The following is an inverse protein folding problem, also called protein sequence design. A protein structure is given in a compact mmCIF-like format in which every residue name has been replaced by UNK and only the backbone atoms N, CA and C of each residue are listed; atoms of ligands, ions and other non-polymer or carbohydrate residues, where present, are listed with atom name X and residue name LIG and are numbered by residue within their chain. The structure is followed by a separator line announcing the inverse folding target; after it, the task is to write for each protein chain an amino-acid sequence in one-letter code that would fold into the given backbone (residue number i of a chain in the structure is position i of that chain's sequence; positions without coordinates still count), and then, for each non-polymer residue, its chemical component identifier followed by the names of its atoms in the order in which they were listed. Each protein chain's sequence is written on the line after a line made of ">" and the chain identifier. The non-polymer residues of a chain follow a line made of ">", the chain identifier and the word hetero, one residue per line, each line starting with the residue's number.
data_IF_514823599301
#
_entry.id   IF_514823599301
#
_cell.length_a   1.000
_cell.length_b   1.000
_cell.length_c   1.000
_cell.angle_alpha   90.00
_cell.angle_beta   90.00
_cell.angle_gamma   90.00
#
_symmetry.space_group_name_H-M   'P 1'
#
loop_
_entity.id
_entity.type
_entity.pdbx_description
1 polymer ?
#
# COMPACT_ATOMS: atom_id res chain seq x y z
N UNK A 1 -19.66 3.00 -2.34
CA UNK A 1 -19.04 4.02 -2.13
C UNK A 1 -18.74 4.69 -0.70
N UNK A 2 -17.49 4.07 -0.17
CA UNK A 2 -16.78 5.23 0.78
C UNK A 2 -16.76 6.28 0.43
N UNK A 3 -17.94 7.07 0.18
CA UNK A 3 -17.80 8.38 -0.11
C UNK A 3 -18.25 9.71 0.64
N UNK A 4 -17.00 10.37 0.77
CA UNK A 4 -17.18 11.87 1.85
C UNK A 4 -18.43 12.05 1.82
N UNK A 5 -18.74 11.89 3.36
CA UNK A 5 -20.20 12.11 3.56
C UNK A 5 -20.13 13.60 3.99
N UNK A 6 -19.79 14.45 2.96
CA UNK A 6 -20.13 15.79 3.42
C UNK A 6 -20.80 16.34 3.96
N UNK A 7 -20.31 16.53 5.52
CA UNK A 7 -21.52 17.28 6.01
C UNK A 7 -21.42 18.96 6.20
N UNK A 8 -22.32 19.48 5.91
CA UNK A 8 -22.48 20.67 5.76
C UNK A 8 -22.54 21.34 6.92
N UNK A 9 -21.74 22.34 7.96
CA UNK A 9 -22.07 22.95 9.41
C UNK A 9 -22.31 23.98 8.88
N UNK A 10 -23.68 24.44 10.19
CA UNK A 10 -24.68 25.74 10.00
C UNK A 10 -23.60 26.87 10.64
N UNK A 11 -23.82 27.74 10.60
CA UNK A 11 -23.24 29.40 10.27
C UNK A 11 -23.43 29.28 12.47
N UNK A 12 -22.28 29.32 12.95
CA UNK A 12 -21.96 29.80 14.21
C UNK A 12 -20.66 30.72 14.42
N UNK A 13 -21.40 31.82 14.62
CA UNK A 13 -19.69 33.14 14.48
C UNK A 13 -19.76 33.09 15.70
N UNK A 14 -18.32 32.84 16.28
CA UNK A 14 -17.61 32.88 17.65
C UNK A 14 -16.10 33.34 17.38
N UNK A 15 -15.65 34.61 17.57
CA UNK A 15 -14.38 35.12 17.38
C UNK A 15 -13.76 34.43 18.46
N UNK A 16 -12.45 33.54 18.05
CA UNK A 16 -11.22 33.24 19.04
C UNK A 16 -10.11 33.83 18.50
N UNK A 17 -8.94 34.18 19.14
CA UNK A 17 -8.05 34.53 19.28
C UNK A 17 -6.82 33.30 18.44
N UNK A 18 -6.67 34.01 17.44
CA UNK A 18 -5.38 32.53 16.59
C UNK A 18 -4.27 33.16 17.77
N UNK A 19 -3.98 31.78 17.81
CA UNK A 19 -2.51 31.38 17.99
C UNK A 19 -2.05 31.21 16.71
N UNK A 20 -0.52 31.73 16.48
CA UNK A 20 0.04 31.51 15.10
C UNK A 20 0.06 29.77 14.53
N UNK A 21 0.18 29.44 13.73
CA UNK A 21 0.56 28.11 13.32
C UNK A 21 1.81 27.89 13.94
N UNK A 22 2.28 26.73 14.54
CA UNK A 22 3.27 26.25 13.96
C UNK A 22 3.31 26.15 12.64
N UNK A 23 4.26 26.89 12.25
CA UNK A 23 4.65 26.76 10.74
C UNK A 23 5.44 25.67 10.39
N UNK A 24 4.72 24.73 10.11
CA UNK A 24 5.12 23.61 8.99
C UNK A 24 6.50 23.71 8.62
N UNK A 25 7.60 23.52 8.51
CA UNK A 25 8.48 23.89 7.43
C UNK A 25 8.46 23.17 6.40
N UNK A 26 7.66 23.57 5.58
CA UNK A 26 7.29 22.10 4.27
C UNK A 26 9.14 22.55 3.28
N UNK A 27 9.21 21.16 3.03
CA UNK A 27 10.45 21.04 2.43
C UNK A 27 10.36 21.87 0.98
N UNK A 28 11.14 22.72 1.42
CA UNK A 28 10.93 23.71 -0.18
C UNK A 28 12.20 23.08 -0.91
N UNK A 29 13.01 21.73 -0.18
CA UNK A 29 14.32 21.00 -0.89
C UNK A 29 13.80 20.10 -1.47
N UNK A 30 12.82 19.54 -1.57
CA UNK A 30 12.61 17.96 -2.59
C UNK A 30 13.27 18.04 -3.82
N UNK A 31 13.54 18.88 -4.43
CA UNK A 31 14.40 18.82 -5.75
C UNK A 31 15.32 20.16 -5.81
N UNK A 32 16.85 19.40 -5.53
CA UNK A 32 17.60 20.42 -5.36
C UNK A 32 18.01 21.29 -6.68
N UNK A 33 19.11 21.33 -6.75
CA UNK A 33 19.57 22.30 -8.60
C UNK A 33 19.65 21.72 -9.58
N UNK A 34 19.62 19.93 -9.27
CA UNK A 34 19.09 18.78 -10.48
C UNK A 34 18.22 18.43 -10.68
N UNK A 35 17.19 17.94 -11.91
CA UNK A 35 16.17 17.36 -11.67
C UNK A 35 16.31 15.94 -10.98
N UNK A 36 14.75 15.63 -10.61
CA UNK A 36 14.91 13.87 -10.08
C UNK A 36 13.65 13.33 -10.81
N UNK A 37 14.06 11.75 -10.59
CA UNK A 37 12.79 11.66 -11.24
C UNK A 37 11.47 11.70 -10.51
N UNK A 38 10.23 10.82 -11.17
CA UNK A 38 9.16 11.09 -9.93
C UNK A 38 9.46 10.31 -9.18
N UNK A 39 9.59 8.84 -8.86
CA UNK A 39 9.64 8.46 -7.98
C UNK A 39 10.81 8.96 -6.58
N UNK A 40 11.78 9.33 -6.72
CA UNK A 40 12.22 9.84 -6.22
C UNK A 40 12.05 11.63 -5.46
N UNK A 41 11.15 12.42 -5.85
CA UNK A 41 10.21 13.22 -5.34
C UNK A 41 9.30 12.68 -4.17
N UNK A 42 8.48 11.54 -4.79
CA UNK A 42 7.31 10.79 -4.39
C UNK A 42 8.41 10.72 -3.01
N UNK A 43 9.44 9.60 -3.16
CA UNK A 43 10.26 9.47 -1.70
C UNK A 43 10.05 10.48 -0.99
N UNK A 44 11.23 11.04 -1.11
CA UNK A 44 11.17 12.19 -0.50
C UNK A 44 10.20 12.36 0.21
N UNK A 45 8.61 13.24 -0.42
CA UNK A 45 7.75 14.03 0.02
C UNK A 45 6.73 13.07 1.36
N UNK A 46 7.22 11.29 0.91
CA UNK A 46 6.38 10.16 2.28
C UNK A 46 7.53 10.05 2.53
N UNK A 47 8.83 10.01 3.31
CA UNK A 47 9.84 8.73 3.71
C UNK A 47 10.93 9.69 4.11
N UNK A 48 10.79 11.16 3.58
CA UNK A 48 12.71 12.30 4.30
C UNK A 48 12.47 12.04 5.73
N UNK A 49 13.05 11.13 5.96
CA UNK A 49 13.33 11.38 7.67
C UNK A 49 12.97 12.79 8.48
N UNK A 50 13.31 14.03 8.25
CA UNK A 50 13.04 14.92 8.93
C UNK A 50 11.25 15.68 8.26
N UNK A 51 11.66 15.93 7.37
CA UNK A 51 10.09 16.04 6.09
C UNK A 51 9.21 15.57 5.80
N UNK A 52 8.97 14.10 5.64
CA UNK A 52 8.66 13.26 4.82
C UNK A 52 6.84 13.48 5.64
N UNK A 53 6.04 13.20 4.90
CA UNK A 53 4.90 12.91 5.75
C UNK A 53 4.66 12.09 6.92
N UNK A 54 4.91 10.63 6.77
CA UNK A 54 5.04 9.31 7.60
C UNK A 54 6.23 10.27 8.61
N UNK A 55 7.01 11.04 8.66
CA UNK A 55 8.13 11.43 9.43
C UNK A 55 7.46 12.31 10.60
N UNK A 56 6.97 13.47 9.83
CA UNK A 56 6.32 14.29 10.53
C UNK A 56 5.31 14.62 11.25
N UNK A 57 4.59 13.26 10.60
CA UNK A 57 3.08 13.23 11.38
C UNK A 57 3.05 11.89 11.76
N UNK A 58 3.30 11.45 12.70
CA UNK A 58 3.18 10.10 13.18
C UNK A 58 2.11 9.60 13.68
N UNK A 59 1.26 11.11 14.19
CA UNK A 59 0.20 11.14 14.26
C UNK A 59 -1.08 10.65 12.75
N UNK A 60 -0.47 10.49 11.30
CA UNK A 60 -0.91 9.99 10.43
C UNK A 60 -1.55 9.20 10.28
N UNK A 61 -1.13 7.88 10.93
CA UNK A 61 -1.84 6.97 11.30
C UNK A 61 -2.43 6.54 12.42
N UNK A 62 -4.49 6.52 12.50
CA UNK A 62 -4.92 6.63 13.85
C UNK A 62 -4.43 5.07 14.32
N UNK A 63 -4.86 5.33 15.50
CA UNK A 63 -5.03 4.69 16.34
C UNK A 63 -6.33 4.55 17.11
N UNK A 64 -7.30 3.68 16.93
CA UNK A 64 -8.68 3.48 17.81
C UNK A 64 -7.93 3.25 19.48
N UNK A 65 -8.53 3.93 20.37
CA UNK A 65 -8.08 3.18 22.06
C UNK A 65 -9.19 1.67 22.35
N UNK A 66 -9.93 1.31 21.69
CA UNK A 66 -10.75 0.40 21.82
C UNK A 66 -10.96 0.07 20.40
N UNK A 67 -11.98 -1.03 20.71
CA UNK A 67 -12.43 -2.13 19.21
C UNK A 67 -14.06 -1.46 19.23
N UNK A 68 -14.46 -1.20 17.95
CA UNK A 68 -15.61 -0.74 17.45
C UNK A 68 -17.32 -1.59 18.35
N UNK A 69 -17.73 -1.97 18.83
CA UNK A 69 -19.13 -2.41 19.48
C UNK A 69 -20.12 -2.69 18.38
N UNK A 70 -19.57 -3.36 17.19
CA UNK A 70 -20.73 -3.00 16.42
C UNK A 70 -22.10 -3.52 15.92
N UNK A 71 -22.28 -4.36 16.81
CA UNK A 71 -23.40 -5.10 17.62
C UNK A 71 -24.29 -4.25 18.48
N UNK A 72 -23.24 -3.09 18.73
CA UNK A 72 -24.12 -2.09 19.56
C UNK A 72 -25.15 -1.25 18.79
N UNK A 73 -24.27 -0.97 17.57
CA UNK A 73 -24.73 0.07 16.35
C UNK A 73 -25.81 -0.48 15.83
N UNK A 74 -27.01 0.44 15.55
CA UNK A 74 -28.33 0.33 15.11
C UNK A 74 -28.17 -0.09 13.19
N UNK A 75 -27.52 0.37 12.81
CA UNK A 75 -27.13 0.43 11.42
C UNK A 75 -26.08 0.94 10.51
N UNK A 76 -26.01 1.27 9.35
CA UNK A 76 -25.24 2.07 8.98
C UNK A 76 -25.14 3.54 9.02
N UNK A 77 -26.02 3.96 9.00
CA UNK A 77 -26.27 5.33 9.59
C UNK A 77 -25.79 5.92 11.41
N UNK A 78 -26.16 5.04 11.80
CA UNK A 78 -25.40 5.21 13.30
C UNK A 78 -23.84 4.44 13.03
N UNK A 79 -23.20 3.78 12.35
CA UNK A 79 -22.14 3.72 12.04
C UNK A 79 -21.12 4.78 10.97
N UNK A 80 -22.02 5.38 10.51
CA UNK A 80 -21.47 6.46 9.97
C UNK A 80 -21.48 7.60 10.40
N UNK A 81 -22.47 7.99 11.61
CA UNK A 81 -22.07 9.05 13.00
C UNK A 81 -20.97 8.54 13.40
N UNK A 82 -20.63 7.59 13.87
CA UNK A 82 -19.62 7.27 14.94
C UNK A 82 -18.61 7.46 14.50
N UNK A 83 -18.39 7.06 12.70
CA UNK A 83 -17.31 7.27 12.27
C UNK A 83 -16.48 8.51 12.09
N UNK A 84 -17.54 9.71 12.12
CA UNK A 84 -17.89 11.19 11.82
C UNK A 84 -16.98 12.02 13.11
N UNK A 85 -17.58 11.05 14.16
CA UNK A 85 -17.13 11.45 15.60
C UNK A 85 -15.85 11.31 15.51
N UNK A 86 -15.41 9.91 15.12
CA UNK A 86 -14.00 10.02 15.34
C UNK A 86 -12.94 10.45 14.78
N UNK A 87 -12.94 10.50 13.26
CA UNK A 87 -12.75 11.81 12.29
C UNK A 87 -12.43 12.90 12.97
N UNK A 88 -13.36 13.64 13.60
CA UNK A 88 -13.08 15.05 13.78
C UNK A 88 -12.31 14.65 15.27
N UNK A 89 -12.50 13.91 16.22
CA UNK A 89 -11.47 13.55 17.22
C UNK A 89 -10.00 13.32 17.03
N UNK A 90 -10.07 12.91 15.90
CA UNK A 90 -8.46 12.40 15.27
C UNK A 90 -7.85 13.20 14.67
N UNK A 91 -8.31 14.20 14.03
CA UNK A 91 -7.95 15.57 13.34
C UNK A 91 -6.97 14.98 11.72
N UNK A 92 -5.65 14.76 11.97
CA UNK A 92 -4.99 14.68 10.41
C UNK A 92 -4.93 12.79 10.72
N UNK A 93 -5.57 12.31 11.44
CA UNK A 93 -5.52 10.73 10.59
C UNK A 93 -6.13 10.34 10.23
N UNK A 94 -5.47 8.85 9.62
CA UNK A 94 -5.97 7.96 8.67
C UNK A 94 -6.50 6.84 9.62
N UNK A 95 -7.48 6.09 9.50
CA UNK A 95 -7.62 4.57 9.63
C UNK A 95 -8.17 3.70 8.91
N UNK A 96 -7.21 2.69 8.65
CA UNK A 96 -6.88 1.76 8.10
C UNK A 96 -8.05 0.43 8.61
N UNK A 97 -7.93 -0.47 7.44
CA UNK A 97 -9.11 -1.80 7.83
C UNK A 97 -8.61 -2.58 9.14
N UNK A 98 -7.31 -2.69 9.48
CA UNK A 98 -6.86 -3.36 10.25
C UNK A 98 -7.35 -2.72 12.04
N UNK A 99 -7.36 -1.30 11.94
CA UNK A 99 -7.51 -0.31 13.40
C UNK A 99 -9.26 -0.37 13.59
N UNK A 100 -10.29 -0.28 12.36
CA UNK A 100 -11.35 0.07 12.42
C UNK A 100 -12.38 -1.34 12.79
N UNK A 101 -11.78 -2.27 12.55
CA UNK A 101 -11.86 -4.12 12.63
C UNK A 101 -11.44 -4.93 13.39
N UNK A 102 -10.22 -4.08 14.56
CA UNK A 102 -9.76 -4.82 15.21
C UNK A 102 -10.66 -5.40 16.38
N UNK A 103 -10.02 -6.68 16.61
CA UNK A 103 -8.99 -7.70 16.46
C UNK A 103 -9.51 -8.33 15.12
N UNK A 104 -10.75 -8.29 14.30
CA UNK A 104 -11.26 -9.37 13.34
C UNK A 104 -10.56 -9.25 12.36
N UNK A 105 -9.99 -8.04 11.34
CA UNK A 105 -9.31 -8.19 10.69
C UNK A 105 -8.09 -8.75 10.46
N UNK A 106 -7.40 -8.83 11.56
CA UNK A 106 -6.10 -9.71 11.95
C UNK A 106 -6.69 -11.20 12.06
N UNK A 107 -7.59 -11.31 12.46
CA UNK A 107 -7.67 -12.94 12.72
C UNK A 107 -7.83 -13.70 11.73
N UNK A 108 -8.55 -12.57 10.38
CA UNK A 108 -8.87 -12.97 9.20
C UNK A 108 -7.60 -13.42 8.51
N UNK A 109 -6.65 -12.73 8.89
CA UNK A 109 -5.42 -12.66 8.32
C UNK A 109 -4.26 -14.34 9.16
N UNK A 110 -4.85 -14.42 9.97
CA UNK A 110 -4.33 -15.61 11.05
C UNK A 110 -4.68 -16.65 11.04
N UNK A 111 -6.38 -16.80 10.49
CA UNK A 111 -6.64 -17.99 10.05
C UNK A 111 -6.52 -18.15 8.50
N UNK A 112 -6.22 -17.30 7.64
CA UNK A 112 -5.61 -17.62 6.09
C UNK A 112 -4.03 -18.40 6.56
N UNK A 113 -3.49 -17.72 7.01
CA UNK A 113 -1.98 -18.14 7.42
C UNK A 113 -2.08 -19.72 8.00
N UNK A 114 -2.96 -20.31 9.43
CA UNK A 114 -3.10 -21.33 10.01
C UNK A 114 -3.65 -22.37 9.11
N UNK A 115 -4.65 -21.89 8.10
CA UNK A 115 -4.80 -22.86 7.01
C UNK A 115 -4.07 -23.43 6.31
N UNK A 116 -3.01 -22.75 5.78
CA UNK A 116 -2.22 -23.00 4.62
C UNK A 116 -0.78 -22.93 5.22
N UNK A 117 -0.29 -22.27 6.14
CA UNK A 117 1.03 -22.53 7.16
C UNK A 117 1.29 -24.04 6.84
N UNK A 118 3.10 -24.49 6.64
CA UNK A 118 3.83 -25.65 7.19
C UNK A 118 4.10 -25.27 8.32
N UNK A 119 3.27 -25.93 9.66
CA UNK A 119 3.58 -26.42 10.91
C UNK A 119 4.83 -27.30 11.09
N UNK A 120 5.52 -27.95 10.23
CA UNK A 120 6.58 -28.79 10.59
C UNK A 120 8.17 -27.81 10.72
N UNK A 121 7.97 -26.97 10.17
CA UNK A 121 8.89 -25.34 10.29
C UNK A 121 8.40 -25.29 11.52
N UNK A 122 9.29 -23.91 12.22
CA UNK A 122 8.36 -22.78 12.85
C UNK A 122 8.33 -21.58 11.94
N UNK A 123 6.64 -21.12 12.90
CA UNK A 123 6.46 -20.23 11.95
C UNK A 123 6.93 -18.92 12.16
N UNK A 124 7.09 -18.06 10.87
CA UNK A 124 8.05 -17.01 10.54
C UNK A 124 7.37 -16.02 10.24
N UNK A 125 6.95 -14.94 10.18
CA UNK A 125 5.92 -13.85 9.47
C UNK A 125 6.71 -12.38 10.22
N UNK A 126 6.96 -11.98 8.41
CA UNK A 126 7.70 -10.41 8.32
C UNK A 126 6.09 -9.83 8.14
N UNK A 127 6.04 -8.41 8.85
CA UNK A 127 5.31 -7.72 8.38
C UNK A 127 5.80 -5.98 7.81
N UNK A 128 5.57 -5.88 6.50
CA UNK A 128 6.28 -4.74 5.93
C UNK A 128 5.64 -3.74 6.01
N UNK A 129 6.07 -2.26 6.90
CA UNK A 129 4.78 -1.58 7.22
C UNK A 129 3.79 -1.10 8.53
N UNK A 130 3.94 -2.30 9.62
CA UNK A 130 3.12 -2.63 11.02
C UNK A 130 2.21 -1.71 11.30
N UNK A 131 2.27 -0.31 11.22
CA UNK A 131 1.66 0.60 11.42
C UNK A 131 1.65 0.64 12.61
N UNK A 132 0.82 0.70 13.56
CA UNK A 132 0.72 0.79 15.12
C UNK A 132 0.75 -0.53 15.68
N UNK A 133 0.52 -1.73 15.01
CA UNK A 133 1.63 -2.59 15.30
C UNK A 133 -0.12 -3.78 15.74
N UNK A 134 -1.45 -2.60 15.65
CA UNK A 134 -2.62 -3.78 16.01
C UNK A 134 -2.74 -4.82 15.11
N UNK A 135 -2.04 -4.97 13.84
CA UNK A 135 -2.79 -6.52 12.79
C UNK A 135 -1.42 -7.47 13.64
N UNK A 136 0.11 -6.79 13.61
CA UNK A 136 0.93 -8.42 14.88
C UNK A 136 0.50 -9.04 15.72
N UNK A 137 -0.47 -7.61 16.62
CA UNK A 137 -0.93 -8.15 17.85
C UNK A 137 -1.93 -8.68 18.18
N UNK A 138 -2.71 -8.57 17.03
CA UNK A 138 -4.24 -9.60 16.92
C UNK A 138 -3.92 -10.81 15.97
N UNK A 139 -3.07 -10.89 15.24
CA UNK A 139 -2.48 -11.86 14.64
C UNK A 139 -1.80 -12.90 15.64
N UNK A 140 -0.55 -12.66 16.80
CA UNK A 140 -0.47 -13.29 18.02
C UNK A 140 -1.21 -13.83 18.69
N UNK A 141 -2.05 -12.22 19.07
CA UNK A 141 -3.42 -13.36 19.57
C UNK A 141 -4.22 -14.10 19.34
N UNK A 142 -4.54 -14.08 17.74
CA UNK A 142 -4.74 -15.38 17.31
C UNK A 142 -4.34 -16.95 17.40
N UNK A 143 -2.90 -17.01 16.85
CA UNK A 143 -2.33 -18.11 16.81
C UNK A 143 -2.34 -18.52 18.69
N UNK A 144 -1.85 -17.36 19.19
CA UNK A 144 -1.56 -18.24 21.16
C UNK A 144 -2.94 -18.91 21.12
N UNK A 145 -4.20 -18.41 21.00
CA UNK A 145 -5.41 -19.10 21.43
C UNK A 145 -5.61 -20.11 20.35
N UNK A 146 -5.45 -20.37 19.29
CA UNK A 146 -5.77 -21.81 18.29
C UNK A 146 -5.34 -22.16 17.89
N UNK A 147 -3.62 -21.92 17.95
CA UNK A 147 -2.55 -23.11 17.35
C UNK A 147 -2.37 -24.01 18.58
N UNK A 148 -1.64 -25.14 17.94
CA UNK A 148 -0.99 -26.03 19.30
C UNK A 148 0.15 -25.19 20.05
N UNK A 149 0.16 -25.22 21.40
CA UNK A 149 1.51 -24.53 21.71
C UNK A 149 3.11 -24.35 21.15
N UNK A 150 3.10 -25.56 20.52
CA UNK A 150 4.72 -25.42 20.07
C UNK A 150 4.78 -25.10 18.97
N UNK A 151 3.21 -24.04 18.02
CA UNK A 151 3.73 -23.40 16.87
C UNK A 151 3.96 -21.82 17.44
N UNK A 152 2.84 -21.50 18.62
CA UNK A 152 3.18 -19.98 18.92
C UNK A 152 4.52 -20.27 19.74
N UNK A 153 4.80 -21.10 20.72
CA UNK A 153 6.34 -21.03 21.16
C UNK A 153 7.12 -20.86 20.68
N UNK A 154 7.31 -21.28 19.52
CA UNK A 154 8.49 -20.97 18.30
C UNK A 154 8.42 -20.16 17.55
N UNK A 155 7.09 -19.82 17.10
CA UNK A 155 6.87 -18.72 16.14
C UNK A 155 8.01 -17.07 16.09
N UNK A 156 8.09 -16.79 14.99
CA UNK A 156 9.34 -15.17 15.29
C UNK A 156 7.91 -14.50 14.37
N UNK A 157 7.88 -13.24 15.05
CA UNK A 157 7.40 -12.22 14.30
C UNK A 157 7.94 -11.07 14.18
N UNK A 158 8.41 -10.37 12.95
CA UNK A 158 9.10 -9.49 12.41
C UNK A 158 8.67 -8.41 11.68
N UNK A 159 8.45 -7.02 12.44
CA UNK A 159 7.92 -6.20 11.57
C UNK A 159 9.00 -5.45 11.19
N UNK A 160 9.55 -4.81 9.96
CA UNK A 160 10.04 -3.92 8.99
C UNK A 160 9.55 -2.57 8.50
N UNK A 161 9.73 -1.49 9.56
CA UNK A 161 9.12 -0.57 9.79
C UNK A 161 10.24 1.08 9.06
N UNK A 162 9.80 1.90 8.56
CA UNK A 162 10.75 2.55 8.00
C UNK A 162 10.46 3.98 8.83
N UNK A 163 9.59 3.75 9.47
CA UNK A 163 9.31 5.49 10.74
C UNK A 163 9.43 4.73 12.10
N UNK A 164 10.77 5.65 12.44
CA UNK A 164 11.20 5.48 13.93
C UNK A 164 9.91 5.71 15.06
N UNK A 165 9.01 6.60 14.90
CA UNK A 165 8.04 6.70 15.83
C UNK A 165 6.75 5.51 16.02
N UNK A 166 6.44 4.67 14.53
CA UNK A 166 5.65 3.95 14.28
C UNK A 166 6.14 2.84 14.93
N UNK A 167 7.55 2.38 14.72
CA UNK A 167 8.40 1.55 15.31
C UNK A 167 8.52 1.51 16.75
N UNK A 168 8.33 2.41 17.78
CA UNK A 168 7.84 2.50 18.93
C UNK A 168 7.03 2.00 19.66
N UNK A 169 5.95 2.78 18.97
CA UNK A 169 3.71 2.52 18.95
C UNK A 169 4.08 1.32 18.69
N UNK A 170 4.56 -0.15 17.83
CA UNK A 170 4.19 -0.97 17.86
C UNK A 170 4.97 -2.00 18.46
N UNK A 171 6.40 -1.57 19.37
CA UNK A 171 6.65 -1.90 20.40
C UNK A 171 5.88 -1.97 21.62
N UNK A 172 5.03 -0.92 22.06
CA UNK A 172 4.07 -0.35 22.63
C UNK A 172 2.91 -1.47 23.03
N UNK A 173 2.24 -1.22 21.43
CA UNK A 173 1.04 -2.03 21.58
C UNK A 173 1.19 -3.55 21.27
N UNK A 174 2.20 -4.22 21.00
CA UNK A 174 2.75 -5.39 21.32
C UNK A 174 3.12 -6.21 22.45
N UNK A 175 3.89 -4.21 23.13
CA UNK A 175 4.36 -4.98 24.40
C UNK A 175 3.07 -5.25 25.37
N UNK A 176 1.89 -4.88 25.53
CA UNK A 176 0.66 -4.97 26.12
C UNK A 176 0.56 -6.54 26.95
N UNK A 177 0.91 -7.60 25.66
CA UNK A 177 0.81 -9.28 25.68
C UNK A 177 1.96 -9.49 26.33
N UNK A 178 2.76 -9.43 27.39
CA UNK A 178 3.95 -10.09 28.31
C UNK A 178 4.42 -11.22 26.99
N UNK A 179 3.77 -12.29 26.81
CA UNK A 179 3.88 -13.59 26.38
C UNK A 179 4.13 -13.47 24.63
N UNK A 180 4.03 -12.47 24.16
CA UNK A 180 4.06 -11.54 22.50
C UNK A 180 5.85 -11.42 22.49
N UNK A 181 6.25 -10.23 23.98
CA UNK A 181 7.37 -9.77 23.86
C UNK A 181 8.85 -10.76 23.15
N UNK A 182 8.72 -11.99 23.77
CA UNK A 182 10.28 -12.43 22.96
C UNK A 182 9.95 -13.36 21.97
N UNK A 183 8.97 -12.82 21.19
CA UNK A 183 8.57 -13.55 19.52
C UNK A 183 8.26 -12.08 18.94
N UNK A 184 7.62 -11.28 19.08
CA UNK A 184 7.77 -10.13 18.33
C UNK A 184 9.16 -9.24 18.52
N UNK A 185 9.88 -8.94 17.46
CA UNK A 185 10.42 -7.59 17.23
C UNK A 185 10.39 -6.43 15.96
N UNK A 186 10.59 -5.37 15.94
CA UNK A 186 10.40 -4.59 14.96
C UNK A 186 11.63 -4.15 14.51
N UNK A 187 11.84 -4.18 13.25
CA UNK A 187 13.63 -3.68 12.39
C UNK A 187 12.94 -2.42 12.10
N UNK A 188 13.84 -1.30 12.59
CA UNK A 188 13.87 -0.44 12.12
C UNK A 188 14.18 0.13 10.56
N UNK A 189 13.62 0.12 9.57
CA UNK A 189 14.71 0.19 7.75
C UNK A 189 13.71 0.40 6.85
N UNK A 190 14.40 0.56 5.71
CA UNK A 190 13.75 0.49 4.55
C UNK A 190 13.19 -0.88 3.88
N UNK A 191 12.69 -1.45 3.43
CA UNK A 191 12.15 -2.98 3.40
C UNK A 191 12.73 -2.75 2.13
N UNK A 192 12.60 -2.03 0.76
CA UNK A 192 13.71 -2.35 -0.43
C UNK A 192 15.23 -1.33 -0.21
N UNK A 193 15.49 -1.44 0.56
CA UNK A 193 17.07 -1.36 1.01
C UNK A 193 17.75 -2.93 1.26
N UNK A 194 18.16 -3.26 0.07
CA UNK A 194 19.10 -5.16 0.49
C UNK A 194 19.59 -5.22 1.55
N UNK A 195 20.46 -3.95 1.56
CA UNK A 195 21.53 -4.20 2.61
C UNK A 195 21.08 -4.37 4.29
N UNK A 196 20.00 -4.09 4.43
CA UNK A 196 19.33 -4.14 5.56
C UNK A 196 18.78 -5.65 6.07
N UNK A 197 18.66 -6.09 5.52
CA UNK A 197 18.32 -7.84 5.01
C UNK A 197 19.33 -8.93 5.37
N UNK A 198 20.50 -8.15 5.16
CA UNK A 198 21.52 -9.12 5.64
C UNK A 198 21.86 -10.10 4.93
N UNK A 199 22.10 -11.59 5.27
CA UNK A 199 21.80 -13.18 4.92
C UNK A 199 20.77 -13.00 4.25
N UNK A 200 20.50 -13.90 3.30
CA UNK A 200 19.10 -14.29 2.43
C UNK A 200 18.87 -15.90 3.67
N UNK A 201 17.31 -15.43 4.01
CA UNK A 201 16.62 -16.47 4.68
C UNK A 201 16.34 -17.51 4.24
N UNK A 202 16.57 -18.74 4.45
CA UNK A 202 16.27 -20.05 3.69
C UNK A 202 14.73 -20.60 4.34
N UNK A 203 14.53 -20.33 5.45
CA UNK A 203 13.17 -20.70 5.99
C UNK A 203 12.14 -20.23 5.38
N UNK A 204 10.81 -21.09 5.35
CA UNK A 204 9.09 -20.48 4.60
C UNK A 204 9.00 -19.42 5.56
N UNK A 205 8.89 -18.59 5.13
CA UNK A 205 8.33 -17.54 6.21
C UNK A 205 6.81 -16.50 5.47
N UNK A 206 6.38 -16.02 5.97
CA UNK A 206 5.08 -15.25 5.90
C UNK A 206 5.44 -13.91 5.64
N UNK A 207 4.93 -13.43 4.34
CA UNK A 207 5.37 -11.35 4.05
C UNK A 207 3.60 -11.07 4.16
N UNK A 208 3.42 -10.15 5.61
CA UNK A 208 2.58 -9.35 5.16
C UNK A 208 2.53 -8.04 4.72
N UNK A 209 1.65 -7.34 3.94
CA UNK A 209 1.63 -5.76 3.19
C UNK A 209 0.45 -5.70 3.13
N UNK A 210 -0.01 -4.47 4.39
CA UNK A 210 -1.53 -4.14 4.04
C UNK A 210 -1.43 -2.54 4.17
N UNK A 211 -2.18 -2.12 3.55
CA UNK A 211 -1.90 -0.10 2.78
C UNK A 211 -0.13 0.17 2.86
N UNK A 212 0.63 -1.07 2.15
CA UNK A 212 1.89 -0.71 1.54
C UNK A 212 1.77 -0.04 0.10
N UNK A 213 1.36 -0.69 -0.28
CA UNK A 213 1.69 -0.83 -2.16
C UNK A 213 1.11 0.60 -2.63
N UNK A 214 0.08 0.84 -1.79
CA UNK A 214 -0.09 2.35 -2.40
C UNK A 214 0.74 3.60 -2.27
N UNK A 215 1.21 3.67 -0.99
CA UNK A 215 1.97 4.40 -0.91
C UNK A 215 3.68 4.32 -1.45
N UNK A 216 3.77 3.08 -2.07
CA UNK A 216 4.91 2.73 -2.40
C UNK A 216 5.20 4.05 -3.72
N UNK A 217 6.34 4.85 -3.73
CA UNK A 217 6.92 5.72 -4.70
C UNK A 217 7.12 5.05 -6.15
N UNK A 218 5.94 6.22 -7.16
CA UNK A 218 5.98 5.64 -8.40
C UNK A 218 6.46 6.40 -9.31
N UNK A 219 7.11 5.89 -10.58
CA UNK A 219 7.62 6.92 -11.44
C UNK A 219 6.09 6.91 -12.88
N UNK A 220 6.30 7.67 -13.41
CA UNK A 220 5.67 8.32 -14.27
C UNK A 220 6.12 8.83 -15.87
N UNK A 221 5.36 8.09 -16.58
CA UNK A 221 6.28 7.74 -18.09
C UNK A 221 5.25 8.71 -19.23
N UNK A 222 5.48 9.50 -19.64
CA UNK A 222 4.69 10.33 -20.99
C UNK A 222 4.92 9.93 -22.03
N UNK A 223 4.10 10.17 -22.89
CA UNK A 223 4.34 9.68 -24.83
C UNK A 223 3.23 11.25 -25.27
N UNK A 224 3.71 11.74 -26.02
CA UNK A 224 3.19 12.65 -27.12
C UNK A 224 1.65 12.49 -27.38
N UNK A 225 1.71 11.24 -27.74
CA UNK A 225 0.24 10.73 -28.74
C UNK A 225 0.95 8.86 -28.51
N UNK A 226 -0.20 8.16 -29.53
CA UNK A 226 -0.52 6.76 -29.09
C UNK A 226 1.07 6.02 -30.10
N UNK A 227 1.64 6.79 -30.78
CA UNK A 227 2.64 6.48 -31.51
C UNK A 227 3.63 6.38 -31.08
N UNK A 228 4.15 7.95 -30.43
CA UNK A 228 5.30 8.07 -29.53
C UNK A 228 5.74 7.05 -28.83
N UNK A 229 7.16 7.21 -28.47
CA UNK A 229 7.85 6.26 -27.67
C UNK A 229 7.38 6.58 -26.30
N UNK A 230 7.27 5.88 -25.16
CA UNK A 230 7.83 6.68 -23.69
C UNK A 230 8.72 7.72 -23.58
N UNK A 231 8.27 8.13 -22.70
CA UNK A 231 9.47 9.40 -22.50
C UNK A 231 9.33 9.20 -20.70
N UNK A 232 10.30 8.77 -19.74
CA UNK A 232 10.42 9.20 -18.52
C UNK A 232 10.25 10.85 -17.99
N UNK A 233 9.58 10.95 -17.09
CA UNK A 233 9.33 12.44 -16.57
C UNK A 233 9.79 12.17 -15.26
N UNK A 234 10.63 13.25 -15.04
CA UNK A 234 11.56 14.18 -14.03
C UNK A 234 10.88 15.19 -13.90
N UNK A 235 11.06 15.82 -12.40
CA UNK A 235 10.74 16.86 -11.56
C UNK A 235 11.90 18.31 -11.69
N UNK A 236 11.95 19.16 -11.94
CA UNK A 236 12.87 20.04 -11.95
C UNK A 236 12.38 21.62 -11.27
N UNK A 237 12.96 22.16 -10.53
CA UNK A 237 12.73 23.41 -9.49
C UNK A 237 12.91 24.68 -10.77
N UNK A 238 11.98 25.05 -10.85
CA UNK A 238 11.96 26.82 -11.54
C UNK A 238 12.35 28.00 -11.45
N UNK A 239 13.00 28.61 -11.96
CA UNK A 239 14.13 29.64 -11.76
C UNK A 239 13.03 30.40 -10.87
N UNK A 240 11.92 30.53 -10.21
CA UNK A 240 11.70 30.99 -9.06
C UNK A 240 11.41 29.91 -8.17
N UNK A 241 11.95 30.16 -6.92
CA UNK A 241 12.32 29.17 -5.95
C UNK A 241 11.15 28.13 -5.37
N UNK A 242 9.94 28.39 -5.82
CA UNK A 242 9.09 27.68 -5.19
C UNK A 242 8.42 26.71 -5.89
N UNK A 243 8.04 26.84 -7.26
CA UNK A 243 7.48 26.09 -7.77
C UNK A 243 8.56 24.47 -9.06
N UNK A 244 7.76 24.10 -9.43
CA UNK A 244 8.03 22.92 -9.82
C UNK A 244 7.70 22.39 -11.43
N UNK A 245 8.31 22.19 -12.03
CA UNK A 245 7.79 21.56 -13.52
C UNK A 245 8.37 20.05 -13.98
N UNK A 246 7.25 19.35 -14.63
CA UNK A 246 8.48 18.21 -14.93
C UNK A 246 9.10 18.48 -16.69
N UNK A 247 9.79 17.55 -16.52
CA UNK A 247 10.73 17.61 -17.71
C UNK A 247 10.91 15.81 -18.43
N UNK A 248 10.79 16.20 -19.73
CA UNK A 248 10.22 14.96 -20.58
C UNK A 248 11.73 14.37 -20.86
N UNK A 249 12.23 12.83 -20.41
CA UNK A 249 13.19 12.29 -21.68
C UNK A 249 13.31 11.02 -21.85
N UNK A 250 14.30 10.38 -22.72
CA UNK A 250 14.28 9.29 -23.40
C UNK A 250 14.15 8.43 -22.12
N UNK A 251 13.62 7.07 -22.20
CA UNK A 251 13.59 6.12 -21.10
C UNK A 251 15.30 5.97 -21.42
N UNK A 252 15.64 6.14 -20.25
CA UNK A 252 17.07 5.61 -19.69
C UNK A 252 17.22 4.82 -18.30
N UNK A 253 16.36 5.23 -17.58
CA UNK A 253 16.40 4.32 -15.97
C UNK A 253 15.91 2.77 -16.37
N UNK A 254 16.63 1.95 -15.65
CA UNK A 254 16.89 0.03 -16.06
C UNK A 254 15.43 0.08 -14.77
N UNK A 255 14.64 0.54 -14.28
CA UNK A 255 13.93 0.19 -13.02
C UNK A 255 12.29 0.68 -13.90
N UNK A 256 12.57 1.57 -14.46
CA UNK A 256 11.84 2.34 -15.37
C UNK A 256 11.18 1.08 -16.60
N UNK A 257 12.60 0.99 -17.36
CA UNK A 257 12.61 0.30 -18.23
C UNK A 257 11.77 -1.33 -18.19
N UNK A 258 12.74 -2.10 -17.07
CA UNK A 258 12.16 -3.11 -16.59
C UNK A 258 10.50 -3.54 -16.50
N UNK A 259 9.76 -2.29 -15.73
CA UNK A 259 8.46 -2.18 -15.28
C UNK A 259 7.75 -1.89 -16.42
N UNK A 260 7.92 -0.69 -17.58
CA UNK A 260 7.33 -0.72 -19.16
C UNK A 260 6.87 -2.11 -19.72
N UNK A 261 8.38 -2.74 -19.87
CA UNK A 261 8.46 -4.07 -20.54
C UNK A 261 7.62 -5.66 -19.91
N UNK A 262 7.85 -5.52 -18.61
CA UNK A 262 6.49 -6.12 -17.69
C UNK A 262 4.97 -5.80 -17.91
N UNK A 263 4.47 -4.74 -18.02
CA UNK A 263 3.07 -4.02 -18.51
C UNK A 263 3.04 -4.73 -19.94
N UNK A 264 4.04 -4.12 -20.79
CA UNK A 264 3.60 -3.98 -22.17
C UNK A 264 3.79 -6.19 -22.44
N UNK A 265 4.38 -6.95 -21.62
CA UNK A 265 3.84 -8.09 -22.16
C UNK A 265 2.53 -8.87 -21.61
N UNK A 266 1.39 -8.09 -20.92
CA UNK A 266 0.22 -7.90 -20.67
C UNK A 266 -0.75 -7.68 -22.43
N UNK A 267 0.02 -7.10 -22.66
CA UNK A 267 -0.88 -6.59 -23.89
C UNK A 267 -0.59 -7.48 -25.18
N UNK A 268 0.33 -8.16 -25.16
CA UNK A 268 0.61 -9.66 -26.28
C UNK A 268 -0.13 -10.53 -26.01
N UNK A 269 -1.12 -10.81 -24.72
CA UNK A 269 -1.49 -11.80 -24.49
C UNK A 269 -3.33 -11.39 -24.15
N UNK A 270 -3.62 -10.18 -24.21
CA UNK A 270 -4.93 -10.01 -23.91
C UNK A 270 -5.62 -9.58 -25.14
N UNK A 271 -4.73 -9.16 -26.31
CA UNK A 271 -5.16 -8.73 -27.63
C UNK A 271 -4.77 -10.06 -28.56
N UNK A 272 -5.58 -11.16 -28.29
CA UNK A 272 -6.08 -12.36 -29.07
C UNK A 272 -7.87 -11.46 -29.92
N UNK A 273 -8.07 -10.60 -28.83
CA UNK A 273 -9.45 -9.92 -30.18
C UNK A 273 -8.95 -9.14 -31.51
N UNK A 274 -8.51 -9.82 -32.81
CA UNK A 274 -7.71 -8.96 -33.35
C UNK A 274 -8.49 -7.62 -34.35
N UNK A 275 -10.11 -7.73 -33.86
CA UNK A 275 -10.96 -6.58 -34.84
C UNK A 275 -10.73 -5.37 -33.79
N UNK A 276 -10.89 -5.59 -32.31
CA UNK A 276 -10.97 -3.93 -31.54
C UNK A 276 -9.34 -3.50 -31.67
N UNK A 277 -8.58 -3.99 -31.97
CA UNK A 277 -7.06 -3.20 -31.80
C UNK A 277 -6.54 -2.65 -33.16
N UNK A 278 -7.02 -3.25 -33.90
CA UNK A 278 -6.62 -2.57 -35.65
C UNK A 278 -7.84 -1.11 -35.64
N UNK A 279 -8.96 -1.14 -35.22
CA UNK A 279 -9.64 0.10 -34.97
C UNK A 279 -9.32 0.73 -34.55
N UNK A 280 -8.55 0.62 -32.83
CA UNK A 280 -7.91 1.72 -32.30
C UNK A 280 -6.54 2.20 -33.02
N UNK A 281 -6.01 1.26 -33.22
CA UNK A 281 -4.72 1.97 -34.28
C UNK A 281 -5.21 2.52 -35.30
N UNK A 282 -5.73 2.55 -35.87
CA UNK A 282 -6.55 3.85 -36.85
C UNK A 282 -6.77 5.18 -36.35
N UNK A 283 -7.91 4.76 -35.64
CA UNK A 283 -8.05 6.38 -34.66
C UNK A 283 -7.37 6.94 -33.75
N UNK A 284 -6.64 6.01 -33.43
CA UNK A 284 -5.36 6.67 -32.68
C UNK A 284 -4.28 7.58 -33.46
N UNK A 285 -4.05 7.09 -34.74
CA UNK A 285 -3.24 8.34 -35.71
C UNK A 285 -3.96 9.39 -36.34
N UNK A 286 -5.21 9.26 -36.02
CA UNK A 286 -6.52 10.36 -36.76
C UNK A 286 -6.45 11.52 -35.35
N UNK A 287 -7.05 10.86 -34.22
CA UNK A 287 -6.69 11.96 -33.34
C UNK A 287 -5.49 11.82 -31.94
N UNK A 288 -4.81 11.80 -32.40
CA UNK A 288 -3.37 11.72 -31.22
C UNK A 288 -3.49 12.31 -30.35
N UNK A 289 -3.48 11.89 -29.16
CA UNK A 289 -3.46 12.48 -27.45
C UNK A 289 -2.62 11.96 -26.57
N UNK A 290 -2.18 12.77 -25.79
CA UNK A 290 -0.90 12.76 -24.35
C UNK A 290 -1.46 11.78 -24.15
N UNK A 291 -0.44 10.63 -23.85
CA UNK A 291 -0.67 9.13 -22.86
C UNK A 291 0.41 9.83 -21.62
N UNK A 292 -0.25 9.31 -20.40
CA UNK A 292 0.48 8.93 -18.69
C UNK A 292 0.10 8.43 -18.49
N UNK A 293 1.16 7.54 -17.76
CA UNK A 293 1.27 6.37 -16.80
C UNK A 293 1.99 6.26 -15.50
N UNK A 294 1.56 5.74 -14.62
CA UNK A 294 2.12 6.14 -13.32
C UNK A 294 2.44 4.08 -13.29
N UNK A 295 3.51 4.14 -12.98
CA UNK A 295 4.48 2.90 -12.97
C UNK A 295 4.60 2.61 -11.84
N UNK A 296 4.19 1.18 -10.94
CA UNK A 296 4.69 0.93 -9.88
C UNK A 296 6.38 0.33 -9.40
N UNK A 297 6.91 1.22 -9.55
CA UNK A 297 8.56 0.77 -9.80
C UNK A 297 9.14 1.28 -8.31
N UNK A 298 8.40 1.36 -7.46
CA UNK A 298 8.78 1.24 -5.89
C UNK A 298 8.51 -0.38 -5.37
N UNK A 299 7.33 -0.66 -5.93
CA UNK A 299 6.57 -2.03 -6.08
C UNK A 299 7.38 -2.89 -6.32
N UNK A 300 8.00 -3.02 -8.06
CA UNK A 300 9.07 -3.56 -8.58
C UNK A 300 10.43 -3.74 -7.69
N UNK A 301 11.12 -2.49 -7.13
CA UNK A 301 12.10 -2.73 -6.26
C UNK A 301 11.72 -3.42 -4.98
N UNK A 302 11.06 -3.36 -4.06
CA UNK A 302 10.60 -4.04 -3.16
C UNK A 302 10.30 -5.79 -3.21
N UNK A 303 9.51 -5.73 -4.35
CA UNK A 303 9.50 -7.23 -4.49
C UNK A 303 10.99 -8.01 -5.16
N UNK A 304 11.25 -6.89 -5.60
CA UNK A 304 12.85 -8.35 -6.37
C UNK A 304 13.90 -7.94 -4.76
N UNK A 305 13.97 -7.42 -3.86
CA UNK A 305 14.71 -7.34 -2.75
C UNK A 305 14.02 -8.62 -1.71
N UNK A 306 12.46 -8.70 -2.10
CA UNK A 306 12.09 -9.61 -1.25
C UNK A 306 12.30 -11.28 -1.64
N UNK A 307 12.12 -11.25 -2.78
CA UNK A 307 12.20 -12.70 -3.80
C UNK A 307 13.99 -13.20 -3.09
N UNK A 308 14.47 -12.07 -3.68
CA UNK A 308 16.35 -12.28 -3.64
C UNK A 308 16.14 -12.71 -1.75
N UNK A 309 15.75 -11.78 -0.88
CA UNK A 309 16.12 -12.75 0.47
C UNK A 309 15.34 -13.53 1.45
N UNK A 310 14.14 -13.68 1.11
CA UNK A 310 13.53 -14.74 1.28
C UNK A 310 12.82 -15.52 0.46
N UNK A 311 13.34 -16.15 -0.54
CA UNK A 311 13.18 -16.75 -1.29
C UNK A 311 11.97 -17.86 -1.45
N UNK A 312 11.63 -18.45 -0.17
CA UNK A 312 10.44 -19.10 0.64
C UNK A 312 9.37 -18.67 0.92
N UNK A 313 9.35 -17.20 0.37
CA UNK A 313 8.32 -16.80 1.08
C UNK A 313 6.98 -16.65 0.82
N UNK A 314 5.64 -16.98 1.06
CA UNK A 314 4.03 -16.84 1.37
C UNK A 314 3.59 -15.35 1.14
N UNK A 315 3.14 -14.77 0.33
CA UNK A 315 2.94 -13.27 0.49
C UNK A 315 1.19 -12.91 0.51
N UNK A 316 0.84 -12.12 1.87
CA UNK A 316 -0.50 -11.91 1.41
C UNK A 316 -0.38 -10.40 1.71
N UNK A 317 -0.56 -9.35 0.63
CA UNK A 317 -0.75 -8.45 0.37
C UNK A 317 -2.39 -7.60 0.17
N UNK A 318 -2.56 -6.89 0.85
CA UNK A 318 -3.98 -6.02 0.47
C UNK A 318 -4.14 -4.31 0.49
N UNK A 319 -4.96 -4.17 -0.67
CA UNK A 319 -4.42 -2.59 -1.12
C UNK A 319 -5.50 -2.11 -1.89
N UNK A 320 -5.88 -0.68 -2.14
CA UNK A 320 -7.00 -0.05 -2.86
C UNK A 320 -6.42 -0.84 -4.06
N UNK A 321 -7.71 -1.38 -5.38
CA UNK A 321 -7.65 -1.54 -6.43
C UNK A 321 -8.40 -0.39 -7.29
N UNK A 322 -8.63 0.44 -6.77
CA UNK A 322 -9.11 1.48 -7.29
C UNK A 322 -9.35 2.84 -6.71
N UNK A 323 -9.32 4.53 -6.95
CA UNK A 323 -9.42 5.50 -6.05
C UNK A 323 -10.60 6.47 -6.60
N UNK A 324 -11.69 6.70 -6.16
CA UNK A 324 -12.60 7.23 -6.59
C UNK A 324 -11.77 9.37 -6.48
N UNK A 325 -12.79 9.68 -7.48
CA UNK A 325 -12.45 11.32 -7.88
C UNK A 325 -10.98 11.46 -8.16
N UNK A 326 -10.18 10.92 -8.63
CA UNK A 326 -8.39 11.18 -8.89
C UNK A 326 -8.73 12.18 -10.21
N UNK A 327 -8.40 13.31 -9.60
CA UNK A 327 -8.07 14.42 -10.77
C UNK A 327 -6.79 14.97 -11.77
N UNK A 328 -5.99 13.91 -10.65
CA UNK A 328 -4.37 14.01 -11.30
C UNK A 328 -4.33 12.85 -12.49
N UNK A 329 -4.11 13.75 -13.86
CA UNK A 329 -3.65 12.61 -14.81
C UNK A 329 -2.98 11.47 -15.25
N UNK A 330 -3.70 10.87 -16.00
CA UNK A 330 -2.68 9.25 -16.29
C UNK A 330 -3.76 8.10 -15.46
N UNK A 331 -3.38 7.13 -16.30
CA UNK A 331 -3.73 5.94 -16.00
C UNK A 331 -2.61 5.19 -14.73
N UNK A 332 -3.51 5.09 -13.81
CA UNK A 332 -3.10 4.70 -12.17
C UNK A 332 -2.77 5.71 -11.27
N UNK A 333 -3.28 6.58 -11.58
CA UNK A 333 -2.88 8.22 -11.22
C UNK A 333 -2.94 7.74 -9.06
N UNK A 334 -2.23 9.12 -8.74
CA UNK A 334 -2.12 8.84 -7.33
C UNK A 334 -3.81 10.03 -6.98
N UNK A 335 -3.84 9.36 -5.66
CA UNK A 335 -4.62 10.51 -5.19
C UNK A 335 -4.02 11.37 -4.34
N UNK A 336 -3.46 12.73 -3.97
CA UNK A 336 -2.68 13.53 -3.15
C UNK A 336 -3.99 14.48 -2.25
N UNK A 337 -3.37 14.04 -0.56
CA UNK A 337 -4.60 14.40 0.04
C UNK A 337 -3.85 14.92 1.17
N UNK A 338 -4.33 16.28 1.61
CA UNK A 338 -3.88 16.30 2.84
C UNK A 338 -5.42 16.34 4.16
N UNK A 339 -5.30 15.88 5.60
CA UNK A 339 -6.44 16.09 6.56
C UNK A 339 -6.02 17.18 7.58
N UNK A 340 -6.94 18.15 7.64
CA UNK A 340 -7.18 18.87 8.58
C UNK A 340 -8.58 18.89 9.32
N UNK A 341 -8.74 18.81 10.64
CA UNK A 341 -9.84 18.93 11.08
C UNK A 341 -11.11 17.86 10.78
N UNK A 342 -10.87 17.11 10.53
CA UNK A 342 -11.24 15.39 10.04
C UNK A 342 -11.77 15.73 8.36
N UNK A 343 -11.52 16.53 7.85
CA UNK A 343 -11.85 16.64 6.33
C UNK A 343 -10.27 16.47 5.49
N UNK A 344 -10.58 16.40 4.52
CA UNK A 344 -9.79 16.14 3.69
C UNK A 344 -9.69 17.04 2.26
N UNK A 345 -8.43 17.53 2.14
CA UNK A 345 -8.10 18.45 0.81
C UNK A 345 -7.30 17.70 -0.28
N UNK A 346 -7.69 17.43 -1.56
CA UNK A 346 -6.92 16.71 -2.47
C UNK A 346 -6.63 18.32 -3.34
N UNK A 347 -5.20 17.92 -3.82
CA UNK A 347 -4.50 18.24 -4.70
C UNK A 347 -4.53 18.34 -5.88
N UNK A 348 -4.41 18.96 -6.91
CA UNK A 348 -4.66 19.00 -8.18
C UNK A 348 -3.11 18.82 -8.83
N UNK A 349 -2.08 18.81 -7.98
CA UNK A 349 -0.56 17.85 -8.15
C UNK A 349 -0.18 17.45 -7.55
N UNK A 350 0.77 16.19 -7.50
CA UNK A 350 1.41 15.66 -6.89
C UNK A 350 2.44 16.31 -6.11
N UNK A 351 3.21 17.90 -7.00
CA UNK A 351 4.16 18.26 -7.15
C UNK A 351 3.87 19.35 -6.17
N UNK A 352 2.43 19.42 -5.33
CA UNK A 352 2.32 20.33 -4.47
C UNK A 352 2.24 18.92 -2.50
N UNK A 353 2.99 18.37 -2.80
CA UNK A 353 3.18 17.24 -1.33
C UNK A 353 4.70 18.04 -0.99
N UNK A 354 4.91 18.87 -0.16
CA UNK A 354 6.03 19.29 0.34
C UNK A 354 6.18 18.84 1.74
N UNK A 355 5.67 17.36 1.84
CA UNK A 355 5.70 16.73 3.25
C UNK A 355 4.02 16.77 4.14
N UNK A 356 3.23 17.31 3.70
CA UNK A 356 2.10 17.36 4.48
C UNK A 356 0.93 17.00 3.86
N UNK A 357 1.20 16.19 2.63
CA UNK A 357 0.29 15.55 2.48
C UNK A 357 0.40 14.18 1.99
N UNK A 358 -0.40 13.62 1.95
CA UNK A 358 0.18 12.06 1.84
C UNK A 358 -0.43 11.74 0.36
N UNK A 359 0.27 10.77 -0.51
CA UNK A 359 0.05 10.02 -2.08
C UNK A 359 0.59 8.59 -1.70
N UNK A 360 -0.96 8.13 -2.60
CA UNK A 360 -1.02 7.22 -2.56
C UNK A 360 -2.11 6.34 -3.89
N UNK A 361 -1.54 4.98 -3.86
CA UNK A 361 -1.67 5.07 -5.67
C UNK A 361 -3.26 3.58 -5.52
N UNK A 362 -3.77 3.41 -6.75
CA UNK A 362 -4.35 2.36 -6.75
C UNK A 362 -3.67 1.31 -7.31
N UNK A 363 -3.73 0.23 -6.43
CA UNK A 363 -2.44 -1.13 -6.89
C UNK A 363 -3.28 -1.71 -8.32
N UNK A 364 -2.87 -1.91 -9.50
CA UNK A 364 -3.57 -2.77 -10.36
C UNK A 364 -2.69 -4.32 -10.06
N UNK A 365 -3.99 -4.85 -9.52
CA UNK A 365 -3.42 -6.63 -9.04
C UNK A 365 -3.12 -7.29 -10.01
N UNK A 366 -3.45 -7.10 -11.31
CA UNK A 366 -2.89 -7.84 -12.52
C UNK A 366 -1.50 -7.56 -12.81
N UNK A 367 -1.31 -6.18 -12.86
CA UNK A 367 0.29 -6.17 -12.89
C UNK A 367 1.06 -6.53 -11.53
N UNK A 368 0.71 -6.01 -10.26
CA UNK A 368 1.09 -6.45 -9.21
C UNK A 368 1.83 -8.56 -9.46
N UNK A 369 0.67 -9.31 -10.15
CA UNK A 369 0.86 -10.37 -10.33
C UNK A 369 1.90 -10.60 -11.07
N UNK A 370 2.20 -9.96 -12.11
CA UNK A 370 3.10 -10.05 -13.03
C UNK A 370 4.77 -9.53 -12.53
N UNK A 371 4.37 -8.60 -11.75
CA UNK A 371 5.58 -8.03 -11.01
C UNK A 371 6.59 -9.22 -10.07
N UNK A 372 4.92 -10.01 -9.38
CA UNK A 372 6.05 -10.69 -8.81
C UNK A 372 6.16 -12.38 -9.10
N UNK A 373 5.62 -12.56 -10.39
CA UNK A 373 6.76 -13.12 -11.29
C UNK A 373 7.67 -13.41 -11.60
N UNK A 374 7.45 -11.88 -12.36
CA UNK A 374 9.28 -11.58 -12.45
C UNK A 374 10.46 -11.73 -11.40
N UNK A 375 9.90 -11.19 -10.43
CA UNK A 375 10.94 -11.15 -8.92
C UNK A 375 11.09 -11.95 -8.75
N UNK A 376 10.12 -13.22 -8.78
CA UNK A 376 10.31 -14.57 -8.56
C UNK A 376 11.58 -15.67 -9.49
N UNK A 377 12.04 -15.12 -10.78
CA UNK A 377 12.24 -15.50 -11.30
C UNK A 377 11.34 -16.31 -12.48
N UNK A 378 10.19 -16.83 -12.23
CA UNK A 378 9.09 -17.17 -13.12
C UNK A 378 9.12 -17.15 -15.06
N UNK A 379 8.88 -15.51 -14.50
CA UNK A 379 8.40 -14.42 -15.73
C UNK A 379 10.01 -14.05 -16.65
N UNK A 380 10.39 -14.51 -17.40
CA UNK A 380 11.82 -13.98 -18.33
C UNK A 380 11.44 -12.96 -19.02
N UNK A 381 12.06 -12.05 -19.49
CA UNK A 381 11.93 -11.05 -20.30
C UNK A 381 12.35 -11.32 -21.66
N UNK A 382 12.18 -10.74 -22.62
CA UNK A 382 12.96 -11.55 -24.54
C UNK A 382 12.96 -12.83 -24.28
N UNK A 383 12.51 -13.74 -24.13
CA UNK A 383 12.54 -15.16 -24.14
C UNK A 383 13.78 -15.97 -24.15
N UNK A 384 14.37 -15.77 -23.08
CA UNK A 384 15.67 -16.26 -22.44
C UNK A 384 15.07 -17.56 -21.55
N UNK A 385 14.75 -18.02 -22.21
CA UNK A 385 13.96 -19.71 -21.24
C UNK A 385 15.06 -20.73 -21.50
N UNK A 386 16.07 -20.51 -21.92
CA UNK A 386 17.53 -21.41 -21.60
C UNK A 386 17.83 -22.24 -19.84
N UNK A 387 17.51 -20.88 -19.34
CA UNK A 387 17.04 -21.30 -17.60
C UNK A 387 15.61 -21.58 -17.50
N UNK A 388 15.37 -23.08 -17.12
CA UNK A 388 14.32 -23.45 -16.18
C UNK A 388 14.37 -22.54 -15.00
N UNK A 389 15.71 -22.06 -14.29
CA UNK A 389 15.52 -21.71 -12.93
C UNK A 389 14.84 -20.42 -13.14
N UNK A 390 13.31 -20.73 -12.25
CA UNK A 390 12.26 -19.51 -11.90
C UNK A 390 11.38 -20.53 -11.52
N UNK A 391 10.54 -20.02 -9.77
CA UNK A 391 10.21 -20.10 -8.76
C UNK A 391 8.58 -20.56 -9.50
N UNK A 392 7.57 -21.03 -10.00
CA UNK A 392 6.03 -20.63 -10.03
C UNK A 392 5.33 -20.39 -8.95
N UNK A 393 4.48 -19.09 -9.19
CA UNK A 393 3.96 -19.04 -7.87
C UNK A 393 2.49 -19.41 -8.06
N UNK A 394 1.64 -19.77 -7.13
CA UNK A 394 0.46 -20.11 -7.35
C UNK A 394 0.00 -18.50 -6.47
N UNK A 395 -0.95 -18.15 -7.04
CA UNK A 395 -1.47 -16.54 -6.89
C UNK A 395 -3.10 -16.83 -6.89
N UNK A 396 -3.58 -15.58 -6.26
CA UNK A 396 -5.48 -15.58 -5.94
C UNK A 396 -5.33 -13.79 -5.88
N UNK A 397 -6.36 -13.44 -6.30
CA UNK A 397 -6.62 -12.07 -6.10
C UNK A 397 -8.32 -12.46 -5.76
N UNK A 398 -8.20 -12.12 -4.31
CA UNK A 398 -9.62 -11.81 -3.85
C UNK A 398 -10.35 -10.01 -3.62
N UNK A 399 -11.51 -10.43 -3.99
CA UNK A 399 -12.36 -9.17 -2.87
C UNK A 399 -11.73 -8.85 -1.53
N UNK A 400 -11.96 -8.09 -0.91
CA UNK A 400 -11.72 -8.05 0.51
C UNK A 400 -12.98 -8.58 1.12
N UNK A 401 -14.25 -8.20 1.14
CA UNK A 401 -15.38 -8.88 1.27
C UNK A 401 -15.08 -10.56 1.11
N UNK A 402 -14.97 -11.14 -0.01
CA UNK A 402 -14.68 -12.12 -0.24
C UNK A 402 -13.88 -12.73 0.42
N UNK A 403 -12.44 -12.38 0.67
CA UNK A 403 -11.80 -12.53 1.91
C UNK A 403 -11.70 -12.61 3.36
N UNK A 404 -12.79 -11.92 3.91
CA UNK A 404 -13.40 -11.54 4.86
C UNK A 404 -14.29 -12.64 5.12
N UNK A 405 -15.14 -12.73 4.00
CA UNK A 405 -16.09 -14.01 4.35
C UNK A 405 -15.64 -15.40 4.68
N UNK A 406 -14.37 -15.98 4.09
CA UNK A 406 -13.66 -17.21 4.00
C UNK A 406 -13.12 -17.37 5.31
N UNK A 407 -11.84 -16.49 5.84
CA UNK A 407 -11.15 -16.53 6.79
C UNK A 407 -11.56 -15.72 7.99
N UNK A 408 -12.58 -14.50 7.93
CA UNK A 408 -12.32 -13.66 9.08
C UNK A 408 -13.87 -14.22 10.05
N UNK A 409 -14.63 -13.34 10.43
CA UNK A 409 -15.29 -13.63 11.51
C UNK A 409 -16.80 -12.17 11.50
N UNK A 410 -17.38 -12.82 9.85
CA UNK A 410 -18.49 -11.01 9.60
C UNK A 410 -19.31 -10.98 10.82
N UNK A 411 -19.40 -12.26 11.21
CA UNK A 411 -21.28 -12.11 12.52
C UNK A 411 -20.51 -10.63 13.64
N UNK A 412 -19.27 -10.57 13.72
CA UNK A 412 -18.59 -9.96 14.94
C UNK A 412 -18.71 -8.59 14.76
N UNK A 413 -18.83 -7.80 13.50
CA UNK A 413 -18.43 -6.56 12.46
C UNK A 413 -20.54 -6.28 12.26
N UNK A 414 -21.20 -7.08 12.06
CA UNK A 414 -22.20 -6.95 11.97
C UNK A 414 -22.92 -6.11 13.14
N UNK A 415 -23.57 -5.16 12.77
CA UNK A 415 -24.87 -3.98 13.20
C UNK A 415 -26.07 -4.64 13.47
N UNK A 416 -26.73 -3.72 14.25
CA UNK A 416 -28.38 -4.64 14.57
C UNK A 416 -29.58 -4.91 13.39
N UNK A 417 -29.55 -3.57 12.35
CA UNK A 417 -29.76 -4.33 11.39
C UNK A 417 -29.40 -5.07 10.08
N UNK A 418 -28.30 -5.36 10.67
CA UNK A 418 -27.21 -6.75 9.14
C UNK A 418 -26.52 -6.01 8.38
N UNK A 419 -26.28 -4.66 8.68
CA UNK A 419 -25.19 -4.02 7.94
C UNK A 419 -23.50 -4.33 8.66
N UNK A 420 -23.09 -4.79 7.66
CA UNK A 420 -21.37 -5.07 7.67
C UNK A 420 -20.43 -4.11 7.34
N UNK A 421 -19.91 -3.64 7.11
CA UNK A 421 -19.01 -2.50 7.21
C UNK A 421 -17.46 -3.15 6.82
N UNK A 422 -17.16 -4.09 7.34
CA UNK A 422 -16.23 -5.31 6.96
C UNK A 422 -16.28 -5.15 5.54
N UNK A 423 -17.61 -5.77 5.18
CA UNK A 423 -18.13 -6.58 3.66
C UNK A 423 -17.88 -5.47 2.97
N UNK A 424 -19.45 -4.63 3.45
CA UNK A 424 -19.87 -3.61 2.46
C UNK A 424 -19.06 -1.87 2.48
N UNK A 425 -18.08 -1.99 3.16
CA UNK A 425 -17.54 -0.50 2.86
C UNK A 425 -16.38 -0.63 1.72
N UNK A 426 -15.71 -1.11 2.17
CA UNK A 426 -14.37 -1.68 1.91
C UNK A 426 -14.24 -2.45 0.01
N UNK A 427 -15.11 -2.10 -0.74
CA UNK A 427 -15.47 -2.53 -2.11
C UNK A 427 -14.24 -1.71 -3.23
N UNK A 428 -13.30 -1.37 -2.84
CA UNK A 428 -12.18 -1.00 -3.29
C UNK A 428 -11.18 -0.95 -2.70
N UNK A 429 -11.04 -2.10 -2.07
CA UNK A 429 -9.44 -2.87 -1.68
C UNK A 429 -9.56 -4.78 -2.22
N UNK A 430 -8.29 -5.34 -2.28
CA UNK A 430 -8.72 -6.46 -2.65
C UNK A 430 -7.51 -7.44 -2.02
N UNK A 431 -7.13 -8.64 -1.42
CA UNK A 431 -6.10 -9.03 -1.52
C UNK A 431 -5.32 -9.60 -2.37
N UNK A 432 -4.39 -9.63 -2.11
CA UNK A 432 -3.76 -10.45 -2.80
C UNK A 432 -2.67 -11.70 -2.33
N UNK A 433 -2.79 -13.61 -2.77
CA UNK A 433 -2.22 -14.46 -2.26
C UNK A 433 -1.53 -14.88 -3.16
N UNK A 434 0.06 -15.24 -2.92
CA UNK A 434 1.02 -15.49 -3.42
C UNK A 434 1.86 -16.34 -2.95
N UNK A 435 1.96 -17.80 -3.12
CA UNK A 435 2.28 -19.06 -2.62
C UNK A 435 3.52 -19.57 -3.52
N UNK A 436 5.02 -20.22 -2.85
CA UNK A 436 5.64 -20.89 -3.61
C UNK A 436 4.82 -22.44 -4.25
N UNK A 437 4.74 -22.73 -5.17
CA UNK A 437 4.83 -23.75 -5.28
C UNK A 437 5.94 -25.11 -5.51
N UNK A 438 6.01 -25.88 -4.85
CA UNK A 438 7.24 -27.25 -4.41
C UNK A 438 7.19 -27.69 -5.77
N UNK A 439 6.42 -27.89 -6.91
CA UNK A 439 7.33 -27.57 -8.13
C UNK A 439 8.06 -27.09 -8.87
N UNK A 440 9.61 -27.59 -8.51
CA UNK A 440 10.54 -27.00 -9.47
C UNK A 440 10.35 -27.41 -10.37
N UNK A 441 9.93 -27.24 -11.84
CA UNK A 441 10.50 -28.05 -13.17
C UNK A 441 11.76 -27.87 -13.98
#
# INVERSE_FOLDING_TARGET
>A
MLSRTRTFPLISLASKVCAPPLEALYSTHIVGDKPVLVRDFIHSALYHPLHGYFSQRSRSVGVLPNAIKFNQLQGRKAYMKYLDNIYKQSDISWFTPVELFKPWYAHAIAEAIMRTANFSVPLKIYEIGGGSGTCAKGIMDYIMLNAPAKVYNSMTYISVEISPSLAEVQRETVGEVRSHIPKFRVECRDAADRIGWGQVEQQPCWVIMLEVLDNLPHDLIYAENQISSWMEVWVERQHDQETFSELYKPLQDSLITRCVEIMDLDKTKTTQSTAASTMKSIWSKVYPKPRRCWLPTGCLKLLEVLHEVLPKMSLIASDFSYLPDVKIPGERAPLVSTKKDGSSLDYDSYMEAKGDADIFFPTDFWLLEQIDHYCSGWLKLHGDHSSKKGKKRRTITLESSSFMEEFGLPTKTRTKDGYNPLLDDFKNTKFYLSVPTHNIK
#
